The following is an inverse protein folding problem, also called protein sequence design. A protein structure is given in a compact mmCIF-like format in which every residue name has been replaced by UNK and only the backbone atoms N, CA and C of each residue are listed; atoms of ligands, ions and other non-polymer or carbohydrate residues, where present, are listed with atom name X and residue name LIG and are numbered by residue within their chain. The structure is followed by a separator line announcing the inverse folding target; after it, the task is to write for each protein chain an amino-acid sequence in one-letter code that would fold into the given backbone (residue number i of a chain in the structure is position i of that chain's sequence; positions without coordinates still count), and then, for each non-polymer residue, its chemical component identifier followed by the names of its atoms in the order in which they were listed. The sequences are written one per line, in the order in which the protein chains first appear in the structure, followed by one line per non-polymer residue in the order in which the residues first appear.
data_IF_661391644466
#
_entry.id   IF_661391644466
#
_cell.length_a   1.000
_cell.length_b   1.000
_cell.length_c   1.000
_cell.angle_alpha   90.00
_cell.angle_beta   90.00
_cell.angle_gamma   90.00
#
_symmetry.space_group_name_H-M   'P 1'
#
loop_
_entity.id
_entity.type
_entity.pdbx_description
1 polymer ?
#
# COMPACT_ATOMS: atom_id res chain seq x y z
N UNK A 1 6.76 -7.67 -14.73
CA UNK A 1 6.49 -8.21 -13.27
C UNK A 1 5.07 -8.01 -12.92
N UNK A 2 5.27 -9.19 -11.86
CA UNK A 2 3.65 -9.21 -10.92
C UNK A 2 4.18 -9.05 -9.80
N UNK A 3 3.12 -8.11 -9.37
CA UNK A 3 3.15 -7.33 -7.47
C UNK A 3 2.14 -7.92 -7.09
N UNK A 4 2.18 -8.66 -5.44
CA UNK A 4 1.58 -8.51 -4.70
C UNK A 4 0.98 -7.40 -4.09
N UNK A 5 0.01 -6.86 -4.75
CA UNK A 5 -1.44 -5.65 -4.34
C UNK A 5 -2.04 -6.03 -2.89
N UNK A 6 -2.06 -5.14 -2.36
CA UNK A 6 -2.37 -5.47 -0.63
C UNK A 6 -3.14 -4.70 0.00
N UNK A 7 -4.69 -4.82 -0.20
CA UNK A 7 -4.93 -3.49 0.05
C UNK A 7 -5.44 -3.17 2.14
N UNK A 8 -4.78 -1.73 2.37
CA UNK A 8 -4.13 -1.65 4.09
C UNK A 8 -6.02 -1.98 4.80
N UNK A 9 -7.15 -1.82 3.99
CA UNK A 9 -8.46 -1.78 4.29
C UNK A 9 -9.10 -2.59 4.50
N UNK A 10 -9.40 -3.29 3.45
CA UNK A 10 -10.26 -4.36 3.61
C UNK A 10 -9.33 -5.90 3.03
N UNK A 11 -7.86 -5.99 3.08
CA UNK A 11 -7.06 -6.83 3.29
C UNK A 11 -7.60 -8.06 2.24
N UNK A 12 -7.59 -7.14 0.94
CA UNK A 12 -7.65 -8.05 -0.21
C UNK A 12 -6.27 -8.16 -0.76
N UNK A 13 -6.49 -9.06 -1.19
CA UNK A 13 -4.38 -9.55 -2.22
C UNK A 13 -5.43 -10.26 -3.53
N UNK A 14 -3.83 -9.00 -4.27
CA UNK A 14 -4.22 -9.92 -5.55
C UNK A 14 -3.06 -9.93 -6.52
N UNK A 15 -2.35 -11.06 -7.38
CA UNK A 15 -0.80 -10.61 -7.60
C UNK A 15 -1.48 -10.11 -9.52
N UNK A 16 -0.71 -8.97 -9.51
CA UNK A 16 -1.39 -8.20 -10.72
C UNK A 16 0.16 -7.50 -11.34
N UNK A 17 0.29 -7.17 -12.68
CA UNK A 17 1.40 -6.30 -13.26
C UNK A 17 0.63 -4.84 -12.45
N UNK A 18 1.63 -3.55 -12.21
CA UNK A 18 0.92 -2.18 -12.34
C UNK A 18 0.42 -1.84 -13.33
N UNK A 19 0.13 -2.15 -14.61
CA UNK A 19 -0.72 -1.62 -15.07
C UNK A 19 -2.22 -2.16 -15.09
N UNK A 20 -2.44 -3.50 -14.80
CA UNK A 20 -4.00 -3.63 -14.30
C UNK A 20 -3.92 -3.85 -13.08
N UNK A 21 -3.18 -3.53 -12.15
CA UNK A 21 -3.89 -3.07 -10.68
C UNK A 21 -4.31 -1.36 -11.14
N UNK A 22 -3.54 -0.38 -11.96
CA UNK A 22 -3.98 0.76 -11.81
C UNK A 22 -4.99 0.74 -12.92
N UNK A 23 -5.76 -0.13 -13.67
CA UNK A 23 -6.67 0.17 -14.42
C UNK A 23 -7.73 -0.27 -13.55
N UNK A 24 -7.60 -1.26 -12.47
CA UNK A 24 -8.02 -1.61 -11.19
C UNK A 24 -8.73 -0.43 -10.01
N UNK A 25 -7.89 0.13 -10.19
CA UNK A 25 -8.08 1.58 -9.31
C UNK A 25 -7.26 0.82 -7.75
N UNK A 26 -6.65 0.57 -8.14
CA UNK A 26 -5.44 0.41 -7.05
C UNK A 26 -4.38 1.68 -6.87
N UNK A 27 -4.37 1.79 -5.61
CA UNK A 27 -3.61 3.29 -5.11
C UNK A 27 -2.07 2.19 -4.86
N UNK A 28 -1.17 2.13 -5.88
CA UNK A 28 -0.39 1.23 -5.88
C UNK A 28 0.85 2.19 -7.13
N UNK A 29 1.94 2.20 -6.81
CA UNK A 29 3.39 2.92 -7.22
C UNK A 29 3.33 1.58 -8.43
N UNK A 30 3.99 2.18 -9.99
CA UNK A 30 3.95 3.08 -10.21
C UNK A 30 2.95 4.49 -10.75
N UNK A 31 1.90 3.71 -10.71
CA UNK A 31 0.40 4.01 -11.48
C UNK A 31 -0.08 5.36 -10.38
N UNK A 32 -0.18 4.97 -9.05
CA UNK A 32 -0.19 5.51 -8.13
C UNK A 32 1.13 5.86 -6.87
N UNK A 33 0.93 7.59 -6.38
CA UNK A 33 2.40 7.36 -5.48
C UNK A 33 3.48 6.77 -5.80
N UNK A 34 4.71 6.61 -5.35
CA UNK A 34 6.26 6.25 -5.63
C UNK A 34 6.48 4.84 -4.76
N UNK A 35 7.99 4.06 -5.22
CA UNK A 35 8.03 3.23 -4.06
C UNK A 35 8.93 3.82 -3.15
N UNK A 36 8.37 3.05 -1.83
CA UNK A 36 9.65 3.52 -0.93
C UNK A 36 9.16 4.54 0.24
N UNK A 37 7.90 5.41 -0.64
CA UNK A 37 7.23 6.82 -0.18
C UNK A 37 5.74 5.95 0.40
N UNK A 38 6.12 6.36 1.73
CA UNK A 38 4.49 6.35 2.53
C UNK A 38 3.57 7.01 1.50
N UNK A 39 2.58 6.62 1.29
CA UNK A 39 1.12 6.48 0.58
C UNK A 39 0.26 5.48 0.61
N UNK A 40 -1.16 5.85 0.19
CA UNK A 40 -2.35 4.79 0.48
C UNK A 40 -1.94 3.83 -0.39
N UNK A 41 -2.57 2.35 -0.07
CA UNK A 41 -2.09 1.35 -0.42
C UNK A 41 -3.75 0.86 -0.35
N UNK A 42 -4.99 0.69 -1.41
CA UNK A 42 -6.05 0.17 -1.39
C UNK A 42 -6.75 -0.25 -3.32
N UNK A 43 -7.66 -1.14 -2.61
CA UNK A 43 -7.98 -1.59 -4.06
C UNK A 43 -8.89 -0.69 -4.34
N UNK A 44 -9.49 -0.74 -5.27
CA UNK A 44 -10.64 -0.23 -5.93
C UNK A 44 -12.08 0.30 -5.08
N UNK A 45 -12.45 -0.40 -4.45
CA UNK A 45 -13.22 -0.09 -3.81
C UNK A 45 -13.36 0.58 -2.20
N UNK A 46 -12.12 0.47 -1.69
CA UNK A 46 -11.76 0.97 -0.23
C UNK A 46 -11.21 2.28 -0.60
N UNK A 47 -12.10 3.25 0.36
CA UNK A 47 -11.23 4.94 1.02
C UNK A 47 -10.07 4.92 1.25
N UNK A 48 -8.98 6.00 1.20
CA UNK A 48 -7.83 5.82 1.55
C UNK A 48 -7.97 6.51 3.43
N UNK A 49 -9.17 6.26 3.91
CA UNK A 49 -9.41 6.66 5.11
C UNK A 49 -8.41 5.90 6.25
N UNK A 50 -8.80 4.85 5.89
CA UNK A 50 -8.16 3.46 6.67
C UNK A 50 -6.52 2.98 6.51
N UNK A 51 -5.80 3.74 5.88
CA UNK A 51 -4.54 3.33 5.32
C UNK A 51 -3.24 4.00 6.22
N UNK A 52 -2.13 3.38 6.73
CA UNK A 52 -1.31 4.05 7.18
C UNK A 52 -0.95 5.53 7.14
N UNK A 53 -0.83 6.18 5.70
CA UNK A 53 -0.65 7.25 4.98
C UNK A 53 -1.40 8.75 5.93
N UNK A 54 -2.89 8.26 5.91
CA UNK A 54 -3.79 8.85 6.35
C UNK A 54 -3.65 8.58 7.70
N UNK A 55 -3.43 8.04 8.67
CA UNK A 55 -3.11 7.98 9.63
C UNK A 55 -1.70 8.86 10.19
N UNK A 56 -0.76 8.77 9.48
CA UNK A 56 0.56 9.99 9.39
C UNK A 56 -0.22 11.45 9.01
N UNK A 57 -0.57 11.51 8.15
CA UNK A 57 -1.09 12.75 7.54
C UNK A 57 -1.89 13.53 7.87
N UNK A 58 -3.07 12.68 7.75
CA UNK A 58 -4.71 13.59 8.18
C UNK A 58 -4.80 13.30 9.82
N UNK A 59 -4.48 12.52 10.53
CA UNK A 59 -4.98 11.97 11.64
C UNK A 59 -3.67 12.83 13.21
N UNK A 60 -2.71 12.86 12.28
CA UNK A 60 -1.32 13.25 12.93
C UNK A 60 -0.72 12.12 14.02
N UNK A 61 -0.87 10.85 13.76
CA UNK A 61 -0.42 9.82 14.11
C UNK A 61 1.01 10.23 14.50
N UNK A 62 1.72 9.77 15.31
CA UNK A 62 3.29 9.66 15.15
C UNK A 62 4.22 8.54 15.31
N UNK A 63 4.85 7.74 14.22
CA UNK A 63 5.53 7.04 14.01
C UNK A 63 5.77 6.12 15.06
N UNK A 64 6.25 6.83 16.24
CA UNK A 64 6.67 6.23 17.31
C UNK A 64 5.24 5.18 18.31
N UNK A 65 3.80 5.71 17.84
CA UNK A 65 2.63 4.92 18.26
C UNK A 65 1.83 4.17 17.17
N UNK A 66 2.59 3.55 16.00
CA UNK A 66 2.16 2.90 15.32
C UNK A 66 1.80 1.89 15.39
N UNK A 67 0.74 1.25 15.33
CA UNK A 67 0.37 0.02 15.69
C UNK A 67 0.65 -1.45 15.36
N UNK A 68 1.10 -2.75 15.43
CA UNK A 68 1.27 -3.61 14.76
C UNK A 68 1.12 -3.91 13.54
N UNK A 69 -0.18 -3.23 13.04
CA UNK A 69 -0.27 -3.75 11.46
C UNK A 69 -0.04 -2.33 10.71
N UNK A 70 0.11 -1.15 11.48
CA UNK A 70 0.58 0.32 10.68
C UNK A 70 2.10 -0.24 10.84
N UNK A 71 3.15 -0.59 11.37
CA UNK A 71 4.44 -0.69 11.47
C UNK A 71 4.63 -1.58 10.31
N UNK A 72 4.18 -3.36 10.20
CA UNK A 72 3.91 -3.88 9.25
C UNK A 72 3.88 -3.25 7.73
N UNK A 73 2.54 -2.47 8.03
CA UNK A 73 2.79 -1.93 6.55
C UNK A 73 3.64 -0.86 6.48
N UNK A 74 4.29 -0.37 7.09
CA UNK A 74 5.61 0.89 6.74
C UNK A 74 6.78 -0.04 6.37
N UNK A 75 7.64 -0.49 7.43
CA UNK A 75 8.05 -1.88 6.83
C UNK A 75 8.05 -2.33 5.24
N UNK A 76 6.64 -2.77 5.05
CA UNK A 76 6.63 -3.38 4.05
C UNK A 76 6.72 -2.04 2.60
N UNK A 77 6.04 -1.08 2.98
CA UNK A 77 6.06 0.13 1.93
C UNK A 77 7.64 0.30 1.34
N UNK A 78 8.51 0.76 2.51
CA UNK A 78 9.84 0.88 2.59
C UNK A 78 10.65 0.40 1.85
N UNK A 79 10.27 -1.04 2.00
CA UNK A 79 11.27 -2.35 1.21
C UNK A 79 10.25 -2.67 -0.47
N UNK A 80 9.26 -1.62 -0.91
CA UNK A 80 9.00 -2.04 -2.10
C UNK A 80 10.11 -0.92 -3.87
N UNK A 81 9.63 -2.01 -4.37
CA UNK A 81 9.29 -2.93 -4.82
C UNK A 81 8.87 -4.86 -4.60
N UNK A 82 10.56 -5.07 -3.96
CA UNK A 82 11.27 -5.47 -3.42
C UNK A 82 10.14 -6.67 -2.29
N UNK A 83 9.59 -6.14 -1.58
CA UNK A 83 8.82 -6.65 -0.87
C UNK A 83 7.13 -6.88 -1.27
N UNK A 84 7.08 -6.87 -2.25
CA UNK A 84 6.41 -7.05 -3.12
C UNK A 84 6.19 -7.97 -4.25
N UNK A 85 7.14 -8.35 -4.72
CA UNK A 85 7.39 -8.38 -5.85
C UNK A 85 7.87 -10.56 -5.94
N UNK A 86 6.75 -10.89 -6.67
CA UNK A 86 6.80 -12.33 -6.51
C UNK A 86 7.43 -12.91 -7.86
N UNK A 87 8.32 -13.63 -7.28
CA UNK A 87 9.83 -14.36 -7.79
C UNK A 87 8.95 -15.49 -8.64
N UNK A 88 8.90 -15.52 -10.14
CA UNK A 88 8.53 -16.71 -11.18
C UNK A 88 9.63 -18.14 -10.17
#
# INVERSE_FOLDING_TARGET
MLLRHVCEVCGKEEILTPKQAYNQGWDYPPGMGQFKIVSPRTCGDCGINGTLWWALNMEGQQPANLNKKQLRTLERILQEPESIKVLQ
#
